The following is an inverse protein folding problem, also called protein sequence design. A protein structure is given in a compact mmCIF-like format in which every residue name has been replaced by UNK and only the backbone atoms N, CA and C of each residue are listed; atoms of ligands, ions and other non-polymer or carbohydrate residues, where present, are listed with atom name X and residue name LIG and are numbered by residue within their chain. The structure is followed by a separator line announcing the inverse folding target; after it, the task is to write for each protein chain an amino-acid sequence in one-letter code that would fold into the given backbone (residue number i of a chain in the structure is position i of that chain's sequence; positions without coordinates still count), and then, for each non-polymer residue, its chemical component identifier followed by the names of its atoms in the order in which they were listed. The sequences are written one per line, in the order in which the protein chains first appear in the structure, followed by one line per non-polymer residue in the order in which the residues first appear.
data_IF_424989590907
#
_entry.id   IF_424989590907
#
_cell.length_a   1.000
_cell.length_b   1.000
_cell.length_c   1.000
_cell.angle_alpha   90.00
_cell.angle_beta   90.00
_cell.angle_gamma   90.00
#
_symmetry.space_group_name_H-M   'P 1'
#
loop_
_entity.id
_entity.type
_entity.pdbx_description
1 polymer ?
#
# COMPACT_ATOMS: atom_id res chain seq x y z
N UNK A 1 17.84 2.58 48.22
CA UNK A 1 18.05 2.49 46.85
C UNK A 1 19.14 2.95 45.90
N UNK A 2 20.47 2.88 46.06
CA UNK A 2 21.59 3.80 45.58
C UNK A 2 20.96 3.97 44.43
N UNK A 3 21.89 5.47 43.77
CA UNK A 3 21.83 5.90 42.64
C UNK A 3 22.18 5.23 41.06
N UNK A 4 23.25 4.10 41.42
CA UNK A 4 23.73 3.06 40.30
C UNK A 4 22.46 2.44 40.08
N UNK A 5 21.28 1.91 40.74
CA UNK A 5 20.39 0.64 40.55
C UNK A 5 19.46 1.45 39.77
N UNK A 6 19.28 2.81 39.84
CA UNK A 6 18.35 4.02 38.85
C UNK A 6 18.85 3.75 37.56
N UNK A 7 20.46 4.00 36.93
CA UNK A 7 21.13 4.77 36.23
C UNK A 7 21.37 3.41 34.94
N UNK A 8 20.84 1.61 35.41
CA UNK A 8 20.68 0.64 35.28
C UNK A 8 19.54 0.05 34.45
N UNK A 9 18.38 1.28 34.84
CA UNK A 9 17.06 0.84 34.70
C UNK A 9 16.62 1.59 33.87
N UNK A 10 16.98 3.28 33.55
CA UNK A 10 17.07 4.19 32.46
C UNK A 10 18.00 3.86 31.45
N UNK A 11 18.79 2.82 31.40
CA UNK A 11 19.47 2.51 30.08
C UNK A 11 18.41 1.33 29.19
N UNK A 12 17.68 0.76 29.63
CA UNK A 12 17.03 -0.39 29.16
C UNK A 12 15.78 0.21 28.59
N UNK A 13 15.11 1.59 29.03
CA UNK A 13 13.65 2.21 28.27
C UNK A 13 14.25 2.74 27.05
N UNK A 14 15.04 3.04 27.03
CA UNK A 14 15.34 3.99 25.31
C UNK A 14 15.75 3.04 24.51
N UNK A 15 15.65 1.47 24.32
CA UNK A 15 15.90 0.77 23.26
C UNK A 15 14.71 -0.02 22.79
N UNK A 16 13.24 0.45 23.21
CA UNK A 16 12.37 0.10 22.24
C UNK A 16 11.25 0.81 21.89
N UNK A 17 12.28 1.67 21.20
CA UNK A 17 11.48 2.71 20.75
C UNK A 17 11.74 2.09 19.25
N UNK A 18 11.10 1.31 18.43
CA UNK A 18 11.27 0.56 17.52
C UNK A 18 9.80 2.07 16.30
N UNK A 19 11.10 2.56 16.04
CA UNK A 19 10.61 3.76 15.06
C UNK A 19 10.32 2.84 14.20
N UNK A 20 8.48 2.54 14.01
CA UNK A 20 7.89 1.68 13.16
C UNK A 20 8.12 3.33 12.08
N UNK A 21 8.56 3.35 10.70
CA UNK A 21 8.73 4.21 9.91
C UNK A 21 7.43 4.17 8.98
N UNK A 22 7.23 5.35 8.81
CA UNK A 22 5.71 5.89 8.27
C UNK A 22 6.44 5.27 6.84
N UNK A 23 5.66 4.75 5.61
CA UNK A 23 5.66 4.66 4.71
C UNK A 23 5.72 6.24 3.56
N UNK A 24 6.26 6.51 3.56
CA UNK A 24 6.60 7.60 3.10
C UNK A 24 6.12 7.99 1.59
N UNK A 25 5.87 6.71 0.92
CA UNK A 25 5.48 6.76 -0.80
C UNK A 25 4.99 5.53 -1.13
N UNK A 26 3.82 5.60 -1.95
CA UNK A 26 3.38 4.93 -2.69
C UNK A 26 2.95 4.56 -3.77
N UNK A 27 3.70 3.72 -4.66
CA UNK A 27 3.53 3.51 -6.82
C UNK A 27 2.62 2.96 -6.76
N UNK A 28 2.05 2.93 -7.99
CA UNK A 28 0.88 1.52 -8.75
C UNK A 28 1.31 1.92 -9.95
N UNK A 29 1.67 0.95 -10.00
CA UNK A 29 2.14 0.49 -12.16
C UNK A 29 1.22 -0.53 -12.11
N UNK A 30 0.81 -0.36 -13.92
CA UNK A 30 0.17 -0.99 -14.28
C UNK A 30 0.56 -2.37 -15.24
N UNK A 31 0.56 -3.58 -14.56
CA UNK A 31 0.82 -4.42 -15.04
C UNK A 31 -0.23 -5.65 -15.64
N UNK A 32 -1.41 -4.88 -16.09
CA UNK A 32 -2.64 -5.78 -16.03
C UNK A 32 -2.77 -6.70 -17.55
N UNK A 33 -2.06 -5.77 -18.67
CA UNK A 33 -1.81 -6.58 -19.87
C UNK A 33 -1.41 -4.94 -20.90
N UNK A 34 -0.75 -5.81 -21.87
CA UNK A 34 -0.08 -4.81 -23.01
C UNK A 34 -0.46 -3.86 -24.04
N UNK A 35 -2.06 -3.76 -23.35
CA UNK A 35 -3.19 -2.97 -24.21
C UNK A 35 -3.77 -2.39 -23.36
N UNK A 36 -3.94 -2.22 -22.53
CA UNK A 36 -5.08 -2.81 -21.06
C UNK A 36 -4.81 -1.45 -20.41
N UNK A 37 -5.74 -0.74 -20.73
CA UNK A 37 -5.38 0.55 -19.10
C UNK A 37 -6.23 -0.06 -18.32
N UNK A 38 -5.43 0.63 -16.81
CA UNK A 38 -6.07 0.65 -15.55
C UNK A 38 -6.85 1.21 -15.31
N UNK A 39 -8.37 1.42 -14.75
CA UNK A 39 -9.07 2.72 -14.13
C UNK A 39 -8.50 1.98 -12.49
N UNK A 40 -8.05 2.63 -11.82
CA UNK A 40 -8.00 3.16 -10.31
C UNK A 40 -7.72 3.78 -9.74
N UNK A 41 -8.89 3.88 -8.26
CA UNK A 41 -8.62 5.07 -7.42
C UNK A 41 -8.49 4.67 -6.07
N UNK A 42 -7.71 5.31 -5.51
CA UNK A 42 -7.49 5.08 -3.44
C UNK A 42 -7.99 5.64 -2.42
N UNK A 43 -8.57 5.69 -1.59
CA UNK A 43 -9.31 6.10 -0.34
C UNK A 43 -8.75 5.22 0.62
N UNK A 44 -8.54 6.55 1.38
CA UNK A 44 -8.61 5.71 3.22
C UNK A 44 -10.30 5.12 3.51
N UNK A 45 -10.62 4.14 4.57
CA UNK A 45 -11.77 3.97 5.12
C UNK A 45 -11.30 3.74 6.69
N UNK A 46 -12.01 4.74 7.34
CA UNK A 46 -12.13 5.52 8.26
C UNK A 46 -13.36 6.20 8.95
N UNK A 47 -13.68 5.77 10.32
CA UNK A 47 -14.98 6.43 11.18
C UNK A 47 -14.43 8.09 11.50
N UNK A 48 -13.64 8.38 11.86
CA UNK A 48 -13.16 9.31 12.23
C UNK A 48 -12.41 10.36 11.84
N UNK A 49 -11.77 10.30 10.32
CA UNK A 49 -10.79 11.11 10.19
C UNK A 49 -11.07 11.20 8.79
N UNK A 50 -11.29 12.47 7.72
CA UNK A 50 -11.34 12.87 6.71
C UNK A 50 -11.22 11.80 5.76
N UNK A 51 -12.11 11.36 4.40
CA UNK A 51 -11.85 9.88 3.59
C UNK A 51 -10.84 11.07 2.82
N UNK A 52 -9.48 10.45 2.52
CA UNK A 52 -8.28 11.24 1.85
C UNK A 52 -8.82 10.45 0.79
N UNK A 53 -9.25 10.99 -0.52
CA UNK A 53 -9.52 10.58 -1.69
C UNK A 53 -8.50 10.80 -2.71
N UNK A 54 -7.94 9.87 -3.34
CA UNK A 54 -6.06 10.39 -3.98
C UNK A 54 -7.02 10.42 -5.43
N UNK A 55 -8.13 10.53 -5.90
CA UNK A 55 -9.09 10.47 -6.83
C UNK A 55 -8.66 9.15 -7.86
N UNK A 56 -9.40 9.49 -9.30
CA UNK A 56 -8.96 8.54 -10.02
C UNK A 56 -8.42 8.85 -10.97
N UNK A 57 -7.51 8.08 -11.34
CA UNK A 57 -6.57 7.81 -12.59
C UNK A 57 -6.91 6.34 -13.10
N UNK A 58 -6.27 6.84 -14.57
CA UNK A 58 -6.18 5.88 -15.90
C UNK A 58 -4.65 5.71 -16.31
N UNK A 59 -4.23 4.40 -16.02
CA UNK A 59 -2.91 4.22 -16.31
C UNK A 59 -2.51 3.65 -17.49
N UNK A 60 -2.00 3.83 -18.66
CA UNK A 60 -1.71 2.88 -20.15
C UNK A 60 -0.81 1.96 -19.28
N UNK A 61 -0.53 0.92 -20.20
CA UNK A 61 0.10 -0.82 -20.15
C UNK A 61 1.91 0.08 -19.53
N UNK A 62 2.47 -0.36 -17.98
CA UNK A 62 3.51 -0.02 -17.98
C UNK A 62 3.11 1.36 -16.93
N UNK A 63 2.40 2.41 -17.03
CA UNK A 63 2.15 3.44 -16.77
C UNK A 63 2.45 3.01 -15.41
N UNK A 64 2.59 4.43 -13.83
CA UNK A 64 2.55 4.21 -12.63
C UNK A 64 2.07 5.95 -12.45
N UNK A 65 1.59 5.97 -11.22
CA UNK A 65 1.36 7.00 -10.41
C UNK A 65 1.56 6.92 -9.35
N UNK A 66 1.81 8.03 -8.39
CA UNK A 66 2.46 8.21 -7.06
C UNK A 66 1.37 8.89 -6.14
N UNK A 67 1.67 8.35 -4.84
CA UNK A 67 1.33 9.51 -3.46
C UNK A 67 1.93 8.99 -2.47
N UNK A 68 2.27 10.09 -1.63
CA UNK A 68 2.23 10.54 -0.40
C UNK A 68 0.98 10.01 0.83
N UNK A 69 1.25 9.48 1.53
CA UNK A 69 0.27 8.96 2.30
C UNK A 69 0.49 10.28 3.37
N UNK A 70 -1.10 10.92 3.69
CA UNK A 70 -1.19 11.64 4.45
C UNK A 70 -1.05 11.42 6.23
N UNK A 71 -0.74 10.12 6.72
CA UNK A 71 -0.80 9.59 7.98
C UNK A 71 0.16 8.68 7.96
N UNK A 72 1.04 8.31 7.00
CA UNK A 72 2.13 7.01 6.81
C UNK A 72 1.72 6.05 6.45
N UNK A 73 2.12 5.30 8.01
CA UNK A 73 2.06 3.38 7.40
C UNK A 73 0.41 3.11 8.71
N UNK A 74 -0.01 4.63 9.00
CA UNK A 74 -1.59 4.26 10.19
C UNK A 74 -2.79 3.60 9.43
N UNK A 75 -2.34 4.95 8.07
CA UNK A 75 -4.13 4.68 7.19
C UNK A 75 -4.04 3.56 6.60
N UNK A 76 -4.66 2.80 6.28
CA UNK A 76 -5.56 1.82 5.26
C UNK A 76 -5.89 2.43 4.33
N UNK A 77 -5.11 2.48 2.87
CA UNK A 77 -5.84 2.57 1.43
C UNK A 77 -6.45 1.21 1.05
N UNK A 78 -7.87 1.72 0.08
CA UNK A 78 -8.68 0.56 -0.26
C UNK A 78 -8.15 1.21 -1.52
N UNK A 79 -7.99 0.87 -2.54
CA UNK A 79 -7.86 0.89 -3.96
C UNK A 79 -9.15 0.17 -5.02
N UNK A 80 -9.48 0.61 -5.63
CA UNK A 80 -11.06 0.11 -6.43
C UNK A 80 -10.18 0.54 -8.07
N UNK A 81 -10.05 -1.01 -8.59
CA UNK A 81 -9.12 -1.31 -9.79
C UNK A 81 -10.30 -1.73 -10.80
N UNK A 82 -10.33 -1.05 -11.50
CA UNK A 82 -11.48 -1.80 -13.06
C UNK A 82 -10.15 -1.53 -14.31
N UNK A 83 -10.11 -2.75 -15.07
CA UNK A 83 -10.00 -2.70 -16.55
C UNK A 83 -10.63 -3.66 -17.32
N UNK A 84 -11.77 -4.46 -16.99
CA UNK A 84 -12.96 -4.89 -17.88
C UNK A 84 -14.59 -4.38 -18.00
N UNK A 85 -15.00 -4.23 -19.08
CA UNK A 85 -16.26 -3.80 -18.59
C UNK A 85 -16.88 -4.26 -17.37
N UNK A 86 -17.62 -3.30 -16.70
CA UNK A 86 -18.55 -3.78 -15.79
C UNK A 86 -17.93 -4.94 -14.54
N UNK A 87 -16.48 -4.99 -14.27
CA UNK A 87 -15.63 -5.06 -13.10
C UNK A 87 -15.35 -4.70 -12.48
N UNK A 88 -14.82 -4.59 -11.38
CA UNK A 88 -14.57 -3.98 -10.27
C UNK A 88 -13.52 -4.82 -9.17
N UNK A 89 -12.54 -4.31 -8.76
CA UNK A 89 -11.25 -5.33 -8.09
C UNK A 89 -11.18 -4.40 -7.17
N UNK A 90 -11.18 -5.06 -5.64
CA UNK A 90 -10.86 -4.44 -4.30
C UNK A 90 -9.08 -4.70 -4.08
N UNK A 91 -8.86 -3.63 -3.43
CA UNK A 91 -7.11 -4.32 -2.52
C UNK A 91 -6.94 -2.86 -1.51
N UNK A 92 -6.48 -3.66 -0.33
CA UNK A 92 -5.91 -3.12 0.83
C UNK A 92 -4.15 -2.39 0.49
N UNK A 93 -3.80 -2.05 0.48
CA UNK A 93 -1.98 -1.64 0.09
C UNK A 93 -1.25 -0.79 1.01
N UNK A 94 -1.66 -0.27 2.00
CA UNK A 94 -1.06 0.32 3.20
C UNK A 94 -1.69 -0.50 5.01
N UNK A 95 -2.04 -1.61 5.42
CA UNK A 95 -1.76 -2.63 6.37
C UNK A 95 -0.58 -2.76 7.03
N UNK A 96 -0.82 -3.31 8.31
CA UNK A 96 0.12 -3.06 9.05
C UNK A 96 0.86 -4.32 8.38
N UNK A 97 0.57 -5.30 7.95
CA UNK A 97 1.03 -6.46 7.21
C UNK A 97 1.93 -6.19 6.18
N UNK A 98 1.43 -5.04 5.25
CA UNK A 98 1.54 -5.19 3.98
C UNK A 98 2.80 -3.43 3.59
N UNK A 99 2.66 -2.83 4.27
CA UNK A 99 3.70 -1.32 5.05
C UNK A 99 5.10 -1.90 4.99
N UNK A 100 5.89 -2.71 4.11
CA UNK A 100 7.28 -3.21 4.49
C UNK A 100 8.08 -2.42 4.38
N UNK A 101 8.00 -1.74 3.32
CA UNK A 101 9.08 -1.18 2.75
C UNK A 101 8.62 0.53 3.14
N UNK A 102 9.38 1.52 3.74
CA UNK A 102 9.85 3.11 3.38
C UNK A 102 8.69 3.53 1.57
N UNK A 103 9.37 2.59 1.11
CA UNK A 103 8.74 3.24 -0.23
C UNK A 103 8.02 1.85 -0.66
N UNK A 104 6.25 1.58 -0.30
CA UNK A 104 5.71 0.71 -1.87
C UNK A 104 5.63 0.31 -2.52
N UNK A 105 6.25 0.28 -3.70
CA UNK A 105 5.61 -0.31 -5.06
C UNK A 105 4.92 -1.26 -5.32
N UNK A 106 3.48 -0.76 -5.22
CA UNK A 106 2.64 -2.13 -6.16
C UNK A 106 2.78 -2.07 -7.60
N UNK A 107 2.95 -3.31 -7.88
CA UNK A 107 2.28 -4.03 -9.24
C UNK A 107 0.70 -4.19 -9.31
N UNK A 108 -0.29 -4.01 -10.17
CA UNK A 108 -1.78 -4.35 -10.47
C UNK A 108 -1.13 -5.39 -11.58
N UNK A 109 -1.72 -6.47 -11.51
CA UNK A 109 -1.36 -7.88 -12.59
C UNK A 109 -2.73 -8.22 -12.40
N UNK A 110 -3.32 -8.81 -13.43
CA UNK A 110 -4.70 -9.82 -13.28
C UNK A 110 -4.80 -10.92 -12.22
N UNK A 111 -3.30 -11.63 -12.32
CA UNK A 111 -3.70 -12.46 -11.14
C UNK A 111 -3.95 -11.63 -9.61
N UNK A 112 -3.68 -10.40 -9.12
CA UNK A 112 -3.30 -9.98 -8.23
C UNK A 112 -2.47 -8.74 -8.04
N UNK A 113 -2.19 -7.74 -6.94
CA UNK A 113 -1.56 -6.90 -6.62
C UNK A 113 -0.33 -7.45 -6.14
N UNK A 114 0.67 -7.05 -6.41
CA UNK A 114 2.46 -7.33 -5.98
C UNK A 114 2.72 -6.80 -4.92
N UNK A 115 3.82 -6.52 -4.36
CA UNK A 115 4.82 -5.76 -3.13
C UNK A 115 6.04 -6.10 -4.27
N UNK A 116 6.54 -4.36 -4.28
CA UNK A 116 7.90 -4.70 -4.59
C UNK A 116 8.63 -3.09 -4.17
N UNK A 117 10.12 -3.95 -3.35
CA UNK A 117 11.09 -2.75 -3.60
C UNK A 117 10.60 -2.08 -4.50
N UNK A 118 10.67 -0.49 -4.15
CA UNK A 118 10.90 0.15 -5.56
C UNK A 118 12.26 0.49 -5.99
N UNK A 119 13.47 -0.05 -5.32
CA UNK A 119 14.61 0.57 -5.52
C UNK A 119 15.18 -1.05 -6.31
N UNK A 120 14.54 -1.80 -6.48
CA UNK A 120 14.67 -3.08 -7.81
C UNK A 120 13.81 -3.08 -8.61
N UNK A 121 14.07 -3.04 -10.00
CA UNK A 121 13.83 -2.64 -11.23
C UNK A 121 12.84 -3.73 -11.75
N UNK A 122 13.29 -5.20 -11.46
CA UNK A 122 12.60 -6.26 -11.39
C UNK A 122 11.56 -6.58 -10.14
N UNK A 123 10.14 -6.10 -10.42
CA UNK A 123 9.36 -6.74 -9.87
C UNK A 123 8.83 -8.08 -10.13
N UNK A 124 10.17 -8.52 -10.41
CA UNK A 124 10.11 -10.37 -10.93
C UNK A 124 9.84 -10.91 -9.66
N UNK A 125 10.07 -11.09 -8.72
CA UNK A 125 9.38 -11.84 -7.31
C UNK A 125 7.85 -11.92 -6.90
N UNK A 126 7.46 -12.58 -7.10
CA UNK A 126 6.37 -13.14 -6.76
C UNK A 126 5.93 -13.38 -5.20
N UNK A 127 6.72 -12.79 -4.84
CA UNK A 127 7.07 -13.49 -3.07
C UNK A 127 5.65 -12.85 -2.30
N UNK A 128 5.76 -11.51 -2.62
CA UNK A 128 4.51 -10.82 -1.78
C UNK A 128 2.89 -10.14 -2.70
N UNK A 129 2.93 -11.45 -3.28
CA UNK A 129 1.63 -11.36 -4.35
C UNK A 129 0.30 -11.89 -3.58
N UNK A 130 -0.82 -11.35 -4.09
CA UNK A 130 -1.94 -11.15 -3.38
C UNK A 130 -3.35 -11.38 -4.15
N UNK A 131 -4.24 -12.16 -3.72
CA UNK A 131 -5.60 -11.96 -4.61
C UNK A 131 -6.73 -10.87 -4.51
N UNK A 132 -6.95 -10.57 -5.33
CA UNK A 132 -8.14 -9.56 -5.37
C UNK A 132 -9.30 -9.73 -4.45
N UNK A 133 -9.53 -8.97 -3.76
CA UNK A 133 -10.92 -9.04 -2.78
C UNK A 133 -12.14 -8.41 -3.57
N UNK A 134 -12.79 -9.86 -3.99
CA UNK A 134 -13.51 -10.22 -5.18
C UNK A 134 -15.28 -10.06 -4.27
N UNK A 135 -15.24 -9.28 -3.44
CA UNK A 135 -16.83 -9.36 -2.09
C UNK A 135 -17.31 -8.11 -3.02
N UNK A 136 -17.06 -6.95 -3.54
CA UNK A 136 -17.10 -5.68 -4.44
C UNK A 136 -17.61 -5.82 -5.58
N UNK A 137 -17.91 -7.18 -6.41
CA UNK A 137 -18.69 -6.92 -7.13
C UNK A 137 -20.36 -6.81 -7.12
N UNK A 138 -20.64 -5.43 -7.34
CA UNK A 138 -21.71 -4.84 -7.72
C UNK A 138 -22.00 -5.56 -8.93
N UNK A 139 -23.39 -6.22 -8.94
CA UNK A 139 -24.10 -6.25 -10.44
C UNK A 139 -24.86 -5.17 -10.57
N UNK A 140 -24.13 -4.93 -11.61
CA UNK A 140 -24.73 -3.39 -12.35
C UNK A 140 -24.79 -3.40 -13.81
#
# INVERSE_FOLDING_TARGET
MGLKKMMVMLLFVSQIISMCEAVSLIRITNFIGIDTTLKVQCKTFGKDDGVDDIGEKHLPPLASFEFKPSAGNKLVYRCMASWERNKRYSFEINTPKRAKHDQNCWVFKRSGPCLCDCKRTSCAFNDDCYNWDYRWILQG
#
